data_IF_348512594270
#
_entry.id   IF_348512594270
#
_cell.length_a   1.000
_cell.length_b   1.000
_cell.length_c   1.000
_cell.angle_alpha   90.00
_cell.angle_beta   90.00
_cell.angle_gamma   90.00
#
_symmetry.space_group_name_H-M   'P 1'
#
loop_
_entity.id
_entity.type
_entity.pdbx_description
1 polymer ?
#
# COMPACT_ATOMS: atom_id res chain seq x y z
N UNK A 1 4.99 -0.95 -11.38
CA UNK A 1 4.41 -0.40 -10.32
C UNK A 1 2.93 -1.62 -9.97
N UNK A 2 2.89 -1.54 -9.03
CA UNK A 2 1.45 -2.29 -7.98
C UNK A 2 0.65 -1.42 -8.59
N UNK A 3 -0.14 -1.54 -8.78
CA UNK A 3 -1.25 -0.39 -9.12
C UNK A 3 -2.86 -0.81 -8.22
N UNK A 4 -2.82 -0.01 -6.79
CA UNK A 4 -4.10 -0.41 -6.11
C UNK A 4 -5.11 -0.20 -6.52
N UNK A 5 -6.23 -0.09 -5.99
CA UNK A 5 -7.82 -0.82 -6.69
C UNK A 5 -8.75 0.99 -6.27
N UNK A 6 -9.59 1.11 -6.74
CA UNK A 6 -10.01 2.23 -6.18
C UNK A 6 -10.44 2.20 -4.91
N UNK A 7 -10.62 0.79 -4.51
CA UNK A 7 -11.38 1.11 -2.88
C UNK A 7 -10.55 -0.34 -2.40
N UNK A 8 -10.41 0.28 -1.30
CA UNK A 8 -9.39 -0.51 -0.14
C UNK A 8 -10.83 -0.30 1.18
N UNK A 9 -11.49 -1.19 1.40
CA UNK A 9 -12.10 -0.97 2.74
C UNK A 9 -12.23 -2.18 3.66
N UNK A 10 -12.60 -1.97 4.03
CA UNK A 10 -12.61 -3.13 4.98
C UNK A 10 -12.93 -4.43 4.74
N UNK A 11 -14.45 -4.44 3.97
CA UNK A 11 -15.14 -5.31 2.96
C UNK A 11 -14.27 -5.58 1.50
N UNK A 12 -13.42 -4.71 1.07
CA UNK A 12 -12.38 -5.23 0.07
C UNK A 12 -10.93 -5.30 0.11
N UNK A 13 -10.31 -5.50 0.97
CA UNK A 13 -8.88 -5.44 1.52
C UNK A 13 -8.73 -7.02 1.83
N UNK A 14 -9.55 -8.02 1.94
CA UNK A 14 -9.16 -9.08 1.88
C UNK A 14 -8.91 -10.06 1.30
N UNK A 15 -9.77 -9.60 -0.51
CA UNK A 15 -9.88 -10.22 -1.81
C UNK A 15 -8.12 -9.63 -2.16
N UNK A 16 -8.20 -8.28 -1.98
CA UNK A 16 -6.87 -7.60 -2.77
C UNK A 16 -5.54 -8.33 -1.74
N UNK A 17 -5.62 -8.65 -0.75
CA UNK A 17 -4.67 -9.40 0.22
C UNK A 17 -4.39 -10.12 -0.38
N UNK A 18 -5.34 -11.25 -0.80
CA UNK A 18 -4.86 -12.93 -1.21
C UNK A 18 -3.76 -12.65 -2.69
N UNK A 19 -4.02 -11.94 -3.36
CA UNK A 19 -2.66 -11.37 -4.50
C UNK A 19 -1.82 -10.55 -3.98
N UNK A 20 -1.87 -10.11 -3.26
CA UNK A 20 -0.70 -9.11 -2.80
C UNK A 20 0.61 -9.70 -3.27
N UNK A 21 1.19 -10.85 -2.38
CA UNK A 21 2.19 -11.64 -2.63
C UNK A 21 3.07 -11.95 -4.12
N UNK A 22 1.75 -12.11 -5.14
CA UNK A 22 1.81 -12.14 -5.96
C UNK A 22 2.42 -11.29 -6.55
N UNK A 23 1.89 -10.06 -6.36
CA UNK A 23 1.61 -8.93 -6.82
C UNK A 23 2.92 -8.57 -6.91
N UNK A 24 3.53 -8.41 -5.82
CA UNK A 24 5.08 -8.12 -4.61
C UNK A 24 5.88 -8.79 -5.50
N UNK A 25 6.12 -10.17 -5.48
CA UNK A 25 6.79 -10.77 -6.20
C UNK A 25 7.08 -10.42 -7.66
N UNK A 26 6.39 -10.32 -8.50
CA UNK A 26 6.04 -9.74 -9.64
C UNK A 26 6.95 -8.38 -10.31
N UNK A 27 6.81 -7.22 -8.91
CA UNK A 27 7.74 -6.47 -9.44
C UNK A 27 9.36 -6.19 -9.62
N UNK A 28 9.57 -5.16 -10.06
CA UNK A 28 11.83 -5.63 -9.73
C UNK A 28 11.99 -5.22 -8.19
N UNK A 29 12.80 -4.78 -8.10
CA UNK A 29 13.80 -4.58 -6.37
C UNK A 29 13.16 -3.41 -6.35
N UNK A 30 12.62 -2.97 -6.74
CA UNK A 30 11.76 -1.38 -6.55
C UNK A 30 10.27 -1.27 -6.33
N UNK A 31 9.64 -1.56 -5.15
CA UNK A 31 8.15 -1.80 -5.18
C UNK A 31 7.11 -0.92 -4.88
N UNK A 32 7.17 -0.31 -5.77
CA UNK A 32 5.95 0.98 -5.89
C UNK A 32 4.75 1.15 -5.85
N UNK A 33 3.79 1.37 -4.72
CA UNK A 33 2.25 1.07 -4.79
C UNK A 33 1.37 2.34 -5.23
N UNK A 34 0.75 2.36 -6.36
CA UNK A 34 0.36 3.37 -7.05
C UNK A 34 -1.29 3.48 -6.56
N UNK A 35 -0.94 4.81 -5.45
CA UNK A 35 -2.25 4.87 -4.89
C UNK A 35 -3.37 5.70 -5.83
N UNK A 36 -2.64 5.98 -7.31
CA UNK A 36 -3.46 7.24 -7.48
C UNK A 36 -5.14 7.04 -8.26
N UNK A 37 -5.37 5.75 -8.39
CA UNK A 37 -6.73 5.71 -8.66
C UNK A 37 -7.75 5.58 -7.00
N UNK A 38 -7.07 5.01 -5.61
CA UNK A 38 -7.48 4.74 -4.62
C UNK A 38 -8.60 6.59 -4.29
N UNK A 39 -9.67 5.94 -4.62
CA UNK A 39 -11.00 6.89 -3.29
C UNK A 39 -11.48 6.69 -2.78
N UNK A 40 -11.48 5.23 -1.99
CA UNK A 40 -12.66 4.72 -1.28
C UNK A 40 -11.79 4.17 -0.26
N UNK A 41 -11.26 4.50 0.73
CA UNK A 41 -10.78 3.22 1.99
C UNK A 41 -11.15 3.68 3.18
N UNK A 42 -10.54 3.13 3.83
CA UNK A 42 -10.84 3.14 5.50
C UNK A 42 -9.00 2.77 6.28
N UNK A 43 -9.14 2.35 7.10
CA UNK A 43 -7.64 1.80 7.96
C UNK A 43 -7.37 0.68 7.44
N UNK A 44 -8.14 0.18 6.73
CA UNK A 44 -7.85 -1.26 6.44
C UNK A 44 -6.62 -1.08 5.37
N UNK A 45 -6.86 0.04 4.37
CA UNK A 45 -5.49 0.50 3.40
C UNK A 45 -4.53 0.37 4.02
N UNK A 46 -4.37 1.19 5.44
CA UNK A 46 -3.29 1.22 5.73
C UNK A 46 -2.36 -0.34 6.01
N UNK A 47 -3.29 -1.31 6.54
CA UNK A 47 -2.85 -2.51 6.70
C UNK A 47 -2.43 -3.20 5.53
N UNK A 48 -3.01 -3.15 4.23
CA UNK A 48 -2.92 -3.02 3.26
C UNK A 48 -1.42 -3.10 2.86
N UNK A 49 -1.14 -1.62 2.75
CA UNK A 49 0.03 -1.01 3.05
C UNK A 49 1.38 -1.50 3.61
N UNK A 50 1.12 -1.48 4.97
CA UNK A 50 1.81 -2.51 6.08
C UNK A 50 2.74 -3.53 5.40
N UNK A 51 1.41 -4.52 5.16
CA UNK A 51 1.71 -5.95 4.42
C UNK A 51 2.42 -6.18 3.47
N UNK A 52 2.33 -5.33 2.49
CA UNK A 52 2.86 -4.98 1.24
C UNK A 52 4.35 -4.70 1.63
N UNK A 53 4.43 -3.70 2.34
CA UNK A 53 5.91 -3.40 2.66
C UNK A 53 6.40 -4.25 3.52
N UNK A 54 5.92 -5.36 4.36
CA UNK A 54 6.44 -6.39 4.72
C UNK A 54 6.43 -7.32 4.09
N UNK A 55 6.29 -7.69 2.98
CA UNK A 55 6.58 -8.76 1.95
C UNK A 55 7.52 -8.32 1.24
N UNK A 56 7.51 -6.68 0.35
CA UNK A 56 8.81 -6.45 0.07
C UNK A 56 9.99 -6.51 0.56
N UNK A 57 9.81 -5.95 1.76
CA UNK A 57 11.22 -6.49 2.54
C UNK A 57 11.69 -7.95 2.75
N UNK A 58 10.87 -8.71 2.57
CA UNK A 58 10.89 -9.71 3.48
C UNK A 58 11.67 -10.53 1.76
N UNK A 59 11.29 -10.37 0.72
CA UNK A 59 12.26 -10.44 -0.93
C UNK A 59 13.54 -9.52 -1.19
N UNK A 60 13.56 -9.02 0.04
CA UNK A 60 14.94 -8.09 -0.41
C UNK A 60 14.82 -7.04 -1.47
N UNK A 61 13.37 -6.43 -1.33
CA UNK A 61 13.22 -5.51 -2.24
C UNK A 61 12.94 -4.01 -1.49
N UNK A 62 12.70 -3.06 -1.90
CA UNK A 62 12.48 -1.91 -1.30
C UNK A 62 10.50 -1.56 -1.61
N UNK A 63 10.23 -0.74 -0.37
CA UNK A 63 8.97 0.08 -0.80
C UNK A 63 8.64 1.27 -0.89
N UNK A 64 7.73 1.90 -1.42
CA UNK A 64 7.05 3.37 -1.52
C UNK A 64 5.74 3.30 -2.04
N UNK A 65 4.90 4.40 -1.66
CA UNK A 65 3.85 4.85 -2.37
C UNK A 65 3.60 5.77 -2.82
N UNK A 66 3.15 6.17 -3.97
CA UNK A 66 2.91 7.07 -5.07
C UNK A 66 1.99 7.56 -5.05
N UNK A 67 1.57 9.08 -5.00
CA UNK A 67 0.67 9.28 -5.61
C UNK A 67 -0.51 9.04 -3.65
N UNK A 68 -0.43 9.06 -3.05
CA UNK A 68 -1.02 8.75 -2.06
C UNK A 68 -1.86 9.97 -1.30
N UNK A 69 -2.88 9.90 -1.93
CA UNK A 69 -4.08 10.80 -1.50
C UNK A 69 -3.50 11.65 -0.21
N UNK A 70 -4.15 12.85 -0.17
CA UNK A 70 -3.78 13.26 1.42
C UNK A 70 -4.69 13.04 2.20
N UNK A 71 -5.68 12.38 2.24
CA UNK A 71 -6.53 11.82 3.78
C UNK A 71 -5.68 10.70 3.75
N UNK A 72 -4.99 9.99 3.09
CA UNK A 72 -4.85 8.87 2.91
C UNK A 72 -3.64 8.93 4.43
N UNK A 73 -2.81 10.04 3.76
CA UNK A 73 -1.23 10.46 4.69
C UNK A 73 -1.74 10.83 6.40
N UNK A 74 -2.79 11.59 6.37
CA UNK A 74 -3.48 11.84 7.69
C UNK A 74 -3.73 10.99 8.41
N UNK A 75 -4.38 9.95 7.64
CA UNK A 75 -4.68 8.55 8.96
C UNK A 75 -3.73 7.44 9.00
N UNK A 76 -2.62 7.85 7.90
CA UNK A 76 -0.96 7.09 8.19
C UNK A 76 -0.98 7.76 9.90
N UNK A 77 -0.56 9.40 9.83
CA UNK A 77 -0.53 9.72 10.80
C UNK A 77 -0.54 9.50 12.17
N UNK A 78 -2.48 9.89 12.15
CA UNK A 78 -3.05 9.46 12.98
C UNK A 78 -2.93 7.99 13.85
N UNK A 79 -2.50 7.14 12.88
CA UNK A 79 -2.49 5.87 13.38
C UNK A 79 -0.68 5.67 13.81
N UNK A 80 0.04 6.38 13.86
CA UNK A 80 1.62 6.55 14.23
C UNK A 80 2.45 5.69 13.22
N UNK A 81 1.80 5.52 11.67
CA UNK A 81 2.68 4.58 10.80
C UNK A 81 3.32 5.16 9.71
N UNK A 82 2.87 6.31 9.71
CA UNK A 82 3.60 7.02 8.83
C UNK A 82 4.91 7.06 8.23
N UNK A 83 5.83 6.71 9.45
CA UNK A 83 7.09 6.29 8.56
C UNK A 83 7.50 5.37 8.51
N UNK A 84 6.36 4.36 8.42
CA UNK A 84 6.74 3.11 7.93
C UNK A 84 6.21 3.09 6.85
N UNK A 85 5.08 3.98 6.28
CA UNK A 85 5.04 4.29 4.52
C UNK A 85 5.18 5.30 4.11
N UNK A 86 6.56 4.93 3.22
CA UNK A 86 7.21 6.13 2.19
C UNK A 86 6.44 6.55 1.51
N UNK A 87 6.19 8.12 1.15
CA UNK A 87 5.46 8.53 0.22
C UNK A 87 5.94 9.64 -0.71
N UNK A 88 6.10 8.98 -1.99
CA UNK A 88 6.85 9.52 -2.99
C UNK A 88 5.74 10.38 -3.80
N UNK A 89 6.30 11.66 -4.74
CA UNK A 89 5.37 12.52 -5.34
C UNK A 89 5.18 11.83 -6.48
#
# INVERSE_FOLDING_TARGET
MLKLPAALTHESAADFSQTLRQAVLSQPAEVVADASALTEFDSSALAILLECRRQALAAGKSFSVQAAPPRLRQLAGLYGVGGLIPVTA
#
